data_IF_881095182288
#
_entry.id   IF_881095182288
#
_cell.length_a   1.000
_cell.length_b   1.000
_cell.length_c   1.000
_cell.angle_alpha   90.00
_cell.angle_beta   90.00
_cell.angle_gamma   90.00
#
_symmetry.space_group_name_H-M   'P 1'
#
loop_
_entity.id
_entity.type
_entity.pdbx_description
1 polymer ?
#
# COMPACT_ATOMS: atom_id res chain seq x y z
N UNK A 1 27.52 6.72 -2.65
CA UNK A 1 26.78 6.75 -1.81
C UNK A 1 25.16 5.82 -1.35
N UNK A 2 25.41 4.93 -0.57
CA UNK A 2 24.07 4.68 0.36
C UNK A 2 23.03 5.51 0.11
N UNK A 3 22.04 5.29 -0.70
CA UNK A 3 21.01 5.65 -0.73
C UNK A 3 20.22 5.01 1.05
N UNK A 4 20.45 5.07 1.70
CA UNK A 4 19.92 4.78 3.04
C UNK A 4 18.21 4.71 3.20
N UNK A 5 17.43 3.75 3.79
CA UNK A 5 16.46 3.85 4.16
C UNK A 5 16.58 5.12 4.96
N UNK A 6 15.24 5.77 4.17
CA UNK A 6 15.32 7.87 4.68
C UNK A 6 14.36 7.73 5.53
N UNK A 7 14.91 7.76 6.89
CA UNK A 7 14.02 7.43 8.12
C UNK A 7 13.77 9.56 8.26
N UNK A 8 12.09 9.69 9.12
CA UNK A 8 11.87 10.94 9.33
C UNK A 8 13.04 11.31 10.65
N UNK A 9 13.05 12.68 10.67
CA UNK A 9 13.88 13.11 11.77
C UNK A 9 13.64 12.71 13.49
N UNK A 10 12.76 11.65 13.68
CA UNK A 10 12.19 10.80 14.70
C UNK A 10 13.25 9.57 14.51
N UNK A 11 13.39 9.19 13.24
CA UNK A 11 13.55 7.88 13.06
C UNK A 11 12.69 6.65 13.11
N UNK A 12 11.15 7.29 13.02
CA UNK A 12 10.18 5.78 13.57
C UNK A 12 9.83 5.19 11.81
N UNK A 13 9.89 5.65 11.05
CA UNK A 13 9.60 5.38 9.77
C UNK A 13 10.52 5.02 8.54
N UNK A 14 10.69 3.87 7.61
CA UNK A 14 11.46 4.55 6.36
C UNK A 14 10.62 4.86 5.26
N UNK A 15 10.59 5.91 4.51
CA UNK A 15 9.71 5.97 3.47
C UNK A 15 10.42 5.87 2.22
N UNK A 16 9.50 4.39 1.02
CA UNK A 16 9.76 4.27 -0.06
C UNK A 16 9.69 4.42 -0.81
N UNK A 17 9.81 4.83 -2.18
CA UNK A 17 9.91 5.99 -3.29
C UNK A 17 9.01 4.92 -3.89
N UNK A 18 8.72 3.42 -3.48
CA UNK A 18 8.01 2.53 -4.86
C UNK A 18 6.42 2.73 -4.48
N UNK A 19 5.56 2.76 -6.07
CA UNK A 19 4.37 2.91 -6.07
C UNK A 19 3.70 1.81 -5.66
N UNK A 20 2.94 1.86 -5.37
CA UNK A 20 2.11 0.11 -5.10
C UNK A 20 1.17 -0.05 -6.32
N UNK A 21 1.89 -0.71 -6.71
CA UNK A 21 1.13 -1.66 -8.09
C UNK A 21 -0.47 -1.91 -8.39
N UNK A 22 -0.53 -2.45 -6.81
CA UNK A 22 -1.85 -3.00 -6.62
C UNK A 22 -2.94 -1.80 -6.42
N UNK A 23 -2.69 -1.01 -5.89
CA UNK A 23 -4.27 0.36 -5.66
C UNK A 23 -3.95 1.14 -6.90
N UNK A 24 -2.82 1.09 -7.96
CA UNK A 24 -2.57 1.92 -8.79
C UNK A 24 -3.45 1.34 -9.81
N UNK A 25 -3.45 -0.53 -10.36
CA UNK A 25 -4.50 -1.36 -10.63
C UNK A 25 -6.16 -0.94 -10.72
N UNK A 26 -6.53 -0.63 -9.15
CA UNK A 26 -7.64 -0.59 -8.94
C UNK A 26 -8.10 0.84 -9.32
N UNK A 27 -7.19 1.53 -9.22
CA UNK A 27 -7.82 2.94 -9.73
C UNK A 27 -7.78 3.05 -11.32
N UNK A 28 -7.18 2.38 -11.95
CA UNK A 28 -7.50 1.84 -13.54
C UNK A 28 -8.38 1.33 -14.00
N UNK A 29 -9.14 0.37 -13.31
CA UNK A 29 -9.74 0.00 -12.96
C UNK A 29 -10.94 0.80 -13.22
N UNK A 30 -10.83 1.74 -12.03
CA UNK A 30 -12.29 2.26 -11.92
C UNK A 30 -11.82 3.99 -12.88
N UNK A 31 -11.44 4.10 -13.72
CA UNK A 31 -11.33 4.77 -15.00
C UNK A 31 -12.26 4.52 -16.13
N UNK A 32 -12.88 3.53 -16.01
CA UNK A 32 -14.13 3.46 -16.81
C UNK A 32 -15.05 4.32 -16.46
N UNK A 33 -15.19 4.83 -15.02
CA UNK A 33 -15.92 5.92 -14.88
C UNK A 33 -15.60 7.38 -14.92
N UNK A 34 -16.45 8.40 -14.83
CA UNK A 34 -16.30 9.67 -14.96
C UNK A 34 -15.32 9.94 -13.26
N UNK A 35 -13.81 10.08 -13.68
CA UNK A 35 -13.06 10.94 -12.61
C UNK A 35 -13.35 11.97 -12.03
N UNK A 36 -14.02 13.02 -13.19
CA UNK A 36 -14.37 14.68 -12.82
C UNK A 36 -14.73 15.05 -11.66
N UNK A 37 -14.06 15.75 -10.46
CA UNK A 37 -14.64 16.00 -9.78
C UNK A 37 -14.97 14.88 -7.93
N UNK A 38 -13.82 13.75 -8.51
CA UNK A 38 -14.22 12.74 -6.78
C UNK A 38 -12.93 13.12 -6.42
N UNK A 39 -12.52 12.77 -5.41
CA UNK A 39 -11.76 13.22 -4.43
C UNK A 39 -11.32 11.98 -3.79
N UNK A 40 -10.11 11.58 -3.27
CA UNK A 40 -9.26 10.59 -2.84
C UNK A 40 -8.90 11.00 -1.39
N UNK A 41 -8.78 10.41 -0.24
CA UNK A 41 -8.10 10.86 0.83
C UNK A 41 -7.15 9.31 0.99
N UNK A 42 -5.37 9.93 0.95
CA UNK A 42 -4.74 8.74 1.36
C UNK A 42 -3.47 8.90 2.56
N UNK A 43 -4.38 7.77 3.17
CA UNK A 43 -4.12 7.86 4.79
C UNK A 43 -2.66 7.38 5.06
N UNK A 44 -1.79 7.84 5.39
CA UNK A 44 -0.29 7.61 5.52
C UNK A 44 -0.04 7.56 3.89
N UNK A 45 0.07 8.59 3.49
CA UNK A 45 0.33 8.79 1.99
C UNK A 45 1.98 9.01 1.87
N UNK A 46 2.70 8.80 2.96
CA UNK A 46 4.15 9.62 2.58
C UNK A 46 4.55 11.05 2.34
N UNK A 47 5.66 10.62 1.36
CA UNK A 47 5.75 12.25 0.55
C UNK A 47 5.41 12.17 -0.86
N UNK A 48 4.10 11.38 -0.83
CA UNK A 48 2.62 11.70 -1.63
C UNK A 48 3.30 10.58 -3.10
N UNK A 49 4.13 10.11 -3.50
CA UNK A 49 4.40 9.59 -4.35
C UNK A 49 3.12 8.58 -5.34
N UNK A 50 2.44 7.49 -4.78
CA UNK A 50 1.50 7.21 -5.06
C UNK A 50 0.36 8.40 -4.93
N UNK A 51 0.03 9.03 -4.50
CA UNK A 51 -1.43 9.87 -4.21
C UNK A 51 -0.91 11.06 -5.58
N UNK A 52 0.50 11.20 -5.93
CA UNK A 52 1.06 12.30 -7.09
C UNK A 52 0.22 11.26 -8.89
N UNK A 53 0.57 9.85 -8.44
CA UNK A 53 0.09 8.83 -9.53
C UNK A 53 -1.48 8.91 -9.59
N UNK A 54 -2.21 8.51 -8.56
CA UNK A 54 -3.54 8.84 -8.64
C UNK A 54 -4.07 10.63 -9.25
N UNK A 55 -3.25 11.68 -8.88
CA UNK A 55 -3.63 12.76 -9.13
C UNK A 55 -3.63 12.92 -10.77
N UNK A 56 -2.37 12.35 -11.02
CA UNK A 56 -2.52 12.51 -12.67
C UNK A 56 -3.29 11.42 -13.34
N UNK A 57 -4.16 11.18 -12.90
CA UNK A 57 -5.25 9.99 -13.88
C UNK A 57 -6.78 10.93 -13.45
N UNK A 58 -6.51 12.66 -12.76
CA UNK A 58 -7.44 13.40 -13.07
C UNK A 58 -8.15 13.45 -11.63
N UNK A 59 -8.06 12.55 -10.39
CA UNK A 59 -8.90 12.88 -9.17
C UNK A 59 -7.84 13.84 -8.31
N UNK A 60 -8.54 14.52 -7.43
CA UNK A 60 -8.72 15.28 -6.39
C UNK A 60 -7.89 14.50 -4.97
N UNK A 61 -6.78 15.29 -4.96
CA UNK A 61 -6.20 13.80 -3.99
C UNK A 61 -5.38 14.76 -3.00
N UNK A 62 -5.69 14.36 -1.80
CA UNK A 62 -5.54 14.64 -0.56
C UNK A 62 -4.94 13.65 0.47
N UNK A 63 -4.29 14.44 1.42
CA UNK A 63 -3.57 13.49 2.40
C UNK A 63 -3.20 13.49 3.89
N UNK A 64 -3.19 12.33 4.57
CA UNK A 64 -2.59 12.59 5.58
C UNK A 64 -1.43 11.78 6.18
N UNK A 65 0.09 12.43 6.77
CA UNK A 65 0.89 11.93 7.21
C UNK A 65 1.68 12.74 8.27
N UNK A 66 2.09 12.05 9.08
CA UNK A 66 2.67 12.53 10.32
C UNK A 66 3.97 12.87 10.27
N UNK A 67 4.64 13.07 9.59
CA UNK A 67 6.08 13.09 9.49
C UNK A 67 5.90 14.37 8.79
N UNK A 68 6.67 15.50 9.39
CA UNK A 68 6.24 16.95 8.64
C UNK A 68 7.56 17.42 7.65
N UNK A 69 8.44 16.34 7.27
CA UNK A 69 9.35 16.22 6.34
C UNK A 69 8.63 15.29 5.07
N UNK A 70 8.02 14.61 5.26
CA UNK A 70 6.99 13.69 4.26
C UNK A 70 5.96 14.44 3.92
N UNK A 71 5.41 14.97 4.90
CA UNK A 71 3.98 15.84 4.60
C UNK A 71 4.66 17.06 3.75
N UNK A 72 5.57 17.67 4.07
CA UNK A 72 6.13 18.74 3.04
C UNK A 72 6.31 18.49 1.60
N UNK A 73 6.60 16.89 1.20
CA UNK A 73 6.79 16.57 0.11
C UNK A 73 6.16 16.17 -0.18
N UNK A 74 5.16 15.76 -0.06
CA UNK A 74 3.71 15.30 -0.49
C UNK A 74 2.76 17.10 -0.84
N UNK A 75 3.30 17.71 -0.02
CA UNK A 75 2.35 19.05 -0.31
C UNK A 75 2.81 19.70 -1.42
N UNK A 76 3.73 19.24 -2.14
CA UNK A 76 4.24 19.33 -3.48
C UNK A 76 3.68 19.20 -4.57
N UNK A 77 3.12 17.91 -4.20
CA UNK A 77 3.07 17.30 -5.02
C UNK A 77 1.08 16.65 -5.48
N UNK A 78 0.45 16.72 -4.52
CA UNK A 78 -1.26 16.87 -4.19
C UNK A 78 -1.67 18.42 -3.71
N UNK A 79 -2.59 18.51 -3.66
CA UNK A 79 -4.08 19.00 -3.13
C UNK A 79 -3.62 19.72 -1.82
N UNK A 80 -3.99 18.47 -1.31
CA UNK A 80 -3.69 19.16 0.66
C UNK A 80 -3.40 18.14 1.44
N UNK A 81 -2.43 18.55 1.87
CA UNK A 81 -1.59 17.29 3.13
C UNK A 81 -2.29 17.85 4.67
N UNK A 82 -2.36 17.29 5.32
CA UNK A 82 -3.12 17.50 6.92
C UNK A 82 -1.38 16.66 7.69
N UNK A 83 -0.89 17.39 8.01
CA UNK A 83 0.29 17.02 9.09
C UNK A 83 -0.31 16.42 10.41
N UNK A 84 -0.66 15.34 10.03
CA UNK A 84 -1.13 14.91 11.63
C UNK A 84 -0.93 13.25 11.90
N UNK A 85 -0.70 12.73 13.02
CA UNK A 85 -0.77 11.77 13.27
C UNK A 85 -2.29 10.71 13.12
N UNK A 86 -2.21 9.93 11.84
CA UNK A 86 -3.37 8.92 11.27
C UNK A 86 -4.18 8.35 12.53
N UNK A 87 -3.62 8.14 13.45
CA UNK A 87 -4.38 7.74 14.95
C UNK A 87 -5.10 8.75 15.85
N UNK A 88 -4.76 10.04 15.53
CA UNK A 88 -5.62 11.03 16.34
C UNK A 88 -6.88 11.53 15.81
N UNK A 89 -7.44 10.48 15.33
CA UNK A 89 -8.99 10.81 14.96
C UNK A 89 -10.08 12.05 15.29
N UNK A 90 -9.30 12.76 16.67
CA UNK A 90 -10.57 13.89 16.91
C UNK A 90 -9.54 14.62 16.09
N UNK A 91 -8.54 15.16 15.70
CA UNK A 91 -7.93 16.21 15.04
C UNK A 91 -8.26 16.32 13.73
N UNK A 92 -7.82 14.93 13.10
CA UNK A 92 -8.33 14.37 11.74
C UNK A 92 -10.11 14.65 11.33
N UNK A 93 -10.76 14.76 12.43
CA UNK A 93 -12.52 15.14 12.34
C UNK A 93 -12.59 16.44 12.15
N UNK A 94 -11.59 17.27 13.23
CA UNK A 94 -11.66 18.53 12.61
C UNK A 94 -11.06 19.06 11.79
N UNK A 95 -10.06 19.10 11.50
CA UNK A 95 -9.58 19.28 9.83
C UNK A 95 -9.98 18.81 8.82
N UNK A 96 -10.64 17.81 8.57
CA UNK A 96 -11.40 17.02 7.50
C UNK A 96 -13.10 17.96 7.24
N UNK A 97 -13.77 18.39 8.57
CA UNK A 97 -14.78 18.55 9.09
C UNK A 97 -15.50 17.24 8.01
N UNK A 98 -16.87 18.85 7.44
CA UNK A 98 -17.91 17.82 6.99
C UNK A 98 -17.77 17.26 4.94
N UNK A 99 -15.98 16.87 4.92
CA UNK A 99 -15.59 16.67 3.44
C UNK A 99 -16.17 15.28 3.44
N UNK A 100 -16.61 14.55 2.07
CA UNK A 100 -17.07 13.23 2.46
C UNK A 100 -16.09 12.98 0.85
N UNK A 101 -15.09 11.91 1.15
CA UNK A 101 -14.32 11.19 -0.58
C UNK A 101 -15.13 9.92 -0.74
N UNK A 102 -14.84 9.91 -2.29
CA UNK A 102 -15.02 8.80 -3.43
C UNK A 102 -14.30 7.72 -2.74
N UNK A 103 -12.98 7.69 -2.82
CA UNK A 103 -12.32 6.87 -2.33
C UNK A 103 -11.53 7.30 -0.76
N UNK A 104 -11.02 6.12 0.08
CA UNK A 104 -10.52 6.65 0.74
C UNK A 104 -9.41 5.06 1.00
N UNK A 105 -7.90 5.77 0.56
CA UNK A 105 -6.77 4.89 0.31
C UNK A 105 -5.76 4.77 1.87
N UNK A 106 -5.84 3.36 2.47
CA UNK A 106 -4.86 2.84 3.21
C UNK A 106 -3.96 1.71 2.44
N UNK A 107 -2.59 2.63 2.23
CA UNK A 107 -1.68 1.44 1.30
C UNK A 107 0.02 1.36 2.41
N UNK A 108 -0.15 0.30 2.76
CA UNK A 108 0.96 -1.02 3.52
C UNK A 108 0.90 0.27 4.24
N UNK A 109 -0.49 0.95 5.58
CA UNK A 109 -0.40 1.67 6.56
C UNK A 109 -0.59 1.04 7.80
N UNK A 110 -2.02 0.31 7.32
CA UNK A 110 -2.59 -0.21 8.88
C UNK A 110 -2.11 -1.35 9.66
N UNK A 111 -0.67 -2.08 9.06
CA UNK A 111 0.17 -3.35 9.88
C UNK A 111 0.96 -2.54 10.95
N UNK A 112 1.07 -0.94 10.60
CA UNK A 112 1.90 -0.17 11.52
C UNK A 112 1.37 0.75 12.47
N UNK A 113 -0.04 0.68 12.80
CA UNK A 113 -0.45 0.90 14.13
C UNK A 113 -1.33 -0.11 14.83
N UNK A 114 -1.27 0.36 16.06
CA UNK A 114 -1.28 -0.57 17.13
C UNK A 114 -2.91 -1.13 17.14
N UNK A 115 -3.94 -0.05 16.56
CA UNK A 115 -5.49 -0.56 16.53
C UNK A 115 -5.74 -0.09 15.33
N UNK A 116 -5.45 -0.89 13.73
CA UNK A 116 -6.19 -0.55 12.82
C UNK A 116 -7.94 -0.94 12.57
N UNK A 117 -8.27 -1.30 13.56
CA UNK A 117 -10.05 -1.28 13.46
C UNK A 117 -10.26 0.39 14.02
N UNK A 118 -9.89 0.73 14.95
CA UNK A 118 -10.34 2.22 15.51
C UNK A 118 -9.86 2.92 14.32
N UNK A 119 -8.94 2.56 13.81
CA UNK A 119 -8.56 3.67 12.79
C UNK A 119 -9.53 3.47 11.38
N UNK A 120 -9.73 2.31 10.89
CA UNK A 120 -10.17 2.27 9.73
C UNK A 120 -11.50 2.60 10.25
N UNK A 121 -12.80 2.51 11.31
CA UNK A 121 -13.59 2.77 11.39
C UNK A 121 -14.16 4.65 11.66
N UNK A 122 -12.73 4.98 12.11
CA UNK A 122 -12.72 6.66 12.14
C UNK A 122 -12.48 7.10 10.69
N UNK A 123 -11.83 6.75 9.88
CA UNK A 123 -11.88 7.31 8.49
C UNK A 123 -12.88 6.90 7.93
N UNK A 124 -13.69 5.87 7.83
CA UNK A 124 -15.09 5.39 6.91
C UNK A 124 -16.18 6.12 7.29
N UNK A 125 -15.49 7.25 8.35
CA UNK A 125 -17.11 8.02 8.39
C UNK A 125 -16.81 9.14 7.33
N UNK A 126 -15.82 9.37 6.92
CA UNK A 126 -15.58 10.07 5.70
C UNK A 126 -16.00 10.05 3.97
N UNK A 127 -16.49 8.61 4.26
CA UNK A 127 -16.67 7.79 2.75
C UNK A 127 -18.23 8.71 2.23
N UNK A 128 -18.22 8.96 1.12
CA UNK A 128 -19.29 8.48 0.60
C UNK A 128 -20.48 7.69 0.54
N UNK A 129 -21.31 8.02 0.44
CA UNK A 129 -22.14 6.58 0.38
C UNK A 129 -22.09 5.68 -0.82
N UNK A 130 -21.66 5.51 -1.75
CA UNK A 130 -21.58 5.21 -3.00
C UNK A 130 -19.58 5.00 -3.33
N UNK A 131 -18.73 5.48 -1.87
CA UNK A 131 -17.78 5.74 -1.86
C UNK A 131 -16.78 4.07 -1.66
N UNK A 132 -15.50 4.11 -2.21
CA UNK A 132 -14.63 2.79 -1.66
C UNK A 132 -13.92 3.20 -1.01
N UNK A 133 -12.96 2.49 0.21
CA UNK A 133 -11.94 2.20 0.52
C UNK A 133 -11.04 0.87 -0.40
N UNK A 134 -10.12 1.02 -0.61
CA UNK A 134 -8.76 0.94 -1.22
C UNK A 134 -7.80 0.80 0.24
N UNK A 135 -7.43 -0.74 0.44
CA UNK A 135 -6.62 -1.45 1.16
C UNK A 135 -5.70 -2.18 0.87
N UNK A 136 -4.36 -2.14 0.99
CA UNK A 136 -3.32 -2.56 0.78
C UNK A 136 -2.38 -3.13 2.13
N UNK A 137 -2.07 -4.76 2.29
CA UNK A 137 -1.69 -5.32 3.81
C UNK A 137 -0.70 -6.42 2.87
N UNK A 138 0.59 -6.09 3.78
CA UNK A 138 1.56 -7.36 3.91
C UNK A 138 1.00 -8.39 4.07
N UNK A 139 1.39 -9.62 2.97
CA UNK A 139 0.74 -11.33 3.35
C UNK A 139 1.62 -11.79 4.16
N UNK A 140 1.53 -12.22 5.29
CA UNK A 140 2.26 -12.95 6.64
C UNK A 140 2.44 -14.09 6.12
N UNK A 141 1.52 -15.00 5.18
CA UNK A 141 1.31 -16.23 5.10
C UNK A 141 1.22 -17.10 3.95
N UNK A 142 2.01 -16.17 2.86
CA UNK A 142 3.09 -16.02 1.49
C UNK A 142 4.12 -17.54 1.63
N UNK A 143 4.71 -17.68 0.63
CA UNK A 143 5.12 -19.24 0.92
C UNK A 143 6.78 -19.01 1.30
N UNK A 144 6.90 -18.35 1.13
CA UNK A 144 8.74 -17.62 1.68
C UNK A 144 8.44 -17.68 3.21
N UNK A 145 7.58 -16.76 3.86
CA UNK A 145 7.30 -16.62 5.10
C UNK A 145 7.22 -18.20 5.51
N UNK A 146 6.11 -19.14 5.29
CA UNK A 146 5.95 -20.20 5.59
C UNK A 146 7.00 -21.30 5.74
N UNK A 147 7.73 -21.14 4.79
CA UNK A 147 9.24 -21.72 4.72
C UNK A 147 10.55 -21.75 5.76
N UNK A 148 10.39 -20.02 5.88
CA UNK A 148 11.01 -19.79 7.44
C UNK A 148 10.65 -20.32 8.28
N UNK A 149 9.19 -19.97 8.35
CA UNK A 149 8.58 -20.34 9.85
C UNK A 149 9.11 -21.80 9.82
N UNK A 150 8.61 -23.01 8.78
CA UNK A 150 9.15 -24.14 8.82
C UNK A 150 10.50 -24.59 9.37
N UNK A 151 11.35 -23.51 9.08
CA UNK A 151 12.67 -24.33 9.23
C UNK A 151 13.11 -23.14 10.44
N UNK A 152 12.31 -22.35 11.25
CA UNK A 152 12.36 -22.55 12.94
C UNK A 152 12.93 -20.74 12.83
N UNK A 153 12.28 -20.14 11.71
CA UNK A 153 13.28 -18.62 11.73
C UNK A 153 11.84 -17.44 11.41
N UNK A 154 12.24 -16.37 12.15
CA UNK A 154 11.16 -15.80 12.14
C UNK A 154 11.96 -14.24 12.49
N UNK A 155 12.72 -14.02 11.21
CA UNK A 155 13.83 -12.71 11.30
C UNK A 155 13.22 -11.33 10.96
N UNK A 156 12.95 -10.29 11.78
CA UNK A 156 12.66 -9.37 11.11
C UNK A 156 13.73 -8.74 10.61
N UNK A 157 12.96 -8.21 9.23
CA UNK A 157 14.09 -6.94 7.89
C UNK A 157 13.59 -5.62 8.27
N UNK A 158 14.85 -4.76 7.76
CA UNK A 158 14.47 -3.71 7.20
C UNK A 158 13.49 -3.10 6.19
N UNK A 159 12.85 -4.35 5.77
CA UNK A 159 11.62 -4.07 4.58
C UNK A 159 10.81 -5.07 4.38
N UNK A 160 9.72 -4.92 3.80
CA UNK A 160 9.27 -6.40 3.10
C UNK A 160 7.96 -6.61 4.25
N UNK A 161 7.84 -7.66 3.53
CA UNK A 161 6.68 -8.35 4.96
C UNK A 161 6.68 -8.93 6.34
N UNK A 162 8.21 -8.71 6.64
CA UNK A 162 8.88 -9.15 7.94
C UNK A 162 9.71 -7.90 8.19
N UNK A 163 8.81 -6.79 7.91
CA UNK A 163 9.56 -4.89 8.57
C UNK A 163 9.18 -5.26 10.21
N UNK A 164 10.20 -4.72 10.58
CA UNK A 164 10.28 -4.52 12.19
C UNK A 164 9.66 -3.10 12.69
N UNK A 165 9.12 -2.25 11.59
CA UNK A 165 7.91 -1.57 11.74
C UNK A 165 6.56 -1.97 12.15
N UNK A 166 6.26 -3.62 11.58
CA UNK A 166 4.91 -3.82 11.58
C UNK A 166 4.47 -4.31 13.19
N UNK A 167 3.20 -3.61 13.52
CA UNK A 167 2.75 -4.12 14.71
C UNK A 167 2.10 -5.09 14.36
N UNK A 168 1.14 -5.16 13.68
CA UNK A 168 0.28 -6.83 12.95
C UNK A 168 0.46 -7.13 11.47
N UNK A 169 -0.10 -8.33 11.52
CA UNK A 169 0.48 -9.41 10.33
C UNK A 169 -0.68 -9.89 10.10
N UNK A 170 -0.99 -9.61 8.39
CA UNK A 170 -2.45 -10.26 8.26
C UNK A 170 -2.11 -11.07 7.31
N UNK A 171 -3.28 -11.92 7.29
CA UNK A 171 -3.62 -12.60 5.95
C UNK A 171 -4.90 -12.40 5.46
N UNK A 172 -4.97 -13.17 3.96
CA UNK A 172 -6.28 -13.18 3.53
C UNK A 172 -7.69 -13.12 4.20
N UNK A 173 -7.49 -13.88 5.46
CA UNK A 173 -8.88 -14.23 6.30
C UNK A 173 -8.82 -12.73 6.83
N UNK A 174 -7.62 -12.56 7.81
CA UNK A 174 -7.80 -11.82 8.76
C UNK A 174 -7.63 -10.07 8.36
N UNK A 175 -7.49 -10.14 7.06
CA UNK A 175 -7.50 -8.62 6.61
C UNK A 175 -9.10 -8.43 6.75
N UNK A 176 -9.87 -9.16 5.60
CA UNK A 176 -11.12 -9.41 5.18
C UNK A 176 -11.93 -9.14 6.81
N UNK A 177 -11.56 -9.34 7.77
CA UNK A 177 -12.38 -10.41 9.07
C UNK A 177 -11.95 -8.33 10.07
N UNK A 178 -11.10 -7.98 9.34
CA UNK A 178 -10.90 -6.68 9.86
C UNK A 178 -11.84 -5.31 9.17
N UNK A 179 -11.89 -5.64 8.10
CA UNK A 179 -12.70 -4.80 7.07
C UNK A 179 -14.29 -4.63 7.15
N UNK A 180 -14.70 -6.22 7.86
CA UNK A 180 -16.58 -6.37 8.49
C UNK A 180 -16.63 -5.77 9.15
N UNK A 181 -15.58 -5.74 10.33
CA UNK A 181 -15.39 -5.23 11.75
C UNK A 181 -15.39 -3.99 11.80
N UNK A 182 -14.93 -3.58 10.73
CA UNK A 182 -14.87 -1.70 10.47
C UNK A 182 -16.49 -1.11 9.90
N UNK A 183 -17.38 -2.39 9.79
CA UNK A 183 -18.39 -2.28 9.63
C UNK A 183 -18.58 -1.37 7.81
N UNK A 184 -17.54 -2.55 6.78
CA UNK A 184 -17.54 -2.15 5.58
C UNK A 184 -18.04 -3.70 4.64
N UNK A 185 -18.36 -3.38 3.84
CA UNK A 185 -18.50 -5.04 2.69
C UNK A 185 -17.29 -4.86 1.86
N UNK A 186 -16.73 -6.14 2.00
CA UNK A 186 -15.88 -6.69 0.78
C UNK A 186 -16.28 -6.48 -0.33
N UNK A 187 -15.83 -5.83 -1.23
CA UNK A 187 -16.43 -5.79 -2.23
C UNK A 187 -15.39 -6.63 -3.21
N UNK A 188 -14.36 -6.37 -3.38
CA UNK A 188 -13.37 -7.10 -4.62
C UNK A 188 -12.26 -7.61 -3.40
N UNK A 189 -11.16 -8.52 -3.63
CA UNK A 189 -10.07 -8.97 -3.17
C UNK A 189 -9.32 -9.19 -3.67
N UNK A 190 -7.86 -8.65 -4.64
CA UNK A 190 -6.76 -8.66 -5.55
C UNK A 190 -5.50 -9.21 -4.85
N UNK A 191 -4.08 -9.14 -5.41
CA UNK A 191 -3.35 -9.22 -4.48
C UNK A 191 -2.26 -8.86 -5.46
N UNK A 192 -0.69 -8.79 -5.50
CA UNK A 192 0.13 -8.46 -5.78
C UNK A 192 0.76 -9.95 -6.03
N UNK A 193 1.71 -10.32 -6.83
CA UNK A 193 2.24 -11.79 -7.20
C UNK A 193 3.76 -11.40 -6.44
N UNK A 194 3.64 -13.24 -5.74
CA UNK A 194 5.25 -13.23 -5.31
C UNK A 194 6.06 -14.14 -5.48
N UNK A 195 5.95 -15.23 -6.64
CA UNK A 195 6.85 -16.06 -7.02
C UNK A 195 7.91 -15.69 -7.72
N UNK A 196 8.18 -14.72 -8.97
CA UNK A 196 9.20 -14.34 -9.70
C UNK A 196 9.93 -13.19 -8.75
N UNK A 197 9.26 -12.34 -7.89
CA UNK A 197 10.06 -11.45 -7.43
C UNK A 197 10.80 -11.94 -5.91
N UNK A 198 10.48 -12.80 -5.62
CA UNK A 198 11.16 -13.74 -4.41
C UNK A 198 12.38 -13.57 -4.60
N UNK A 199 12.51 -14.38 -6.06
CA UNK A 199 13.58 -14.62 -6.52
C UNK A 199 14.90 -13.43 -7.71
N UNK A 200 14.04 -12.01 -7.24
CA UNK A 200 14.96 -11.33 -7.87
C UNK A 200 16.16 -10.77 -6.84
N UNK A 201 16.37 -10.89 -5.67
CA UNK A 201 17.69 -10.96 -4.97
C UNK A 201 18.57 -11.90 -5.74
N UNK A 202 18.23 -13.18 -5.73
CA UNK A 202 19.18 -14.31 -6.08
C UNK A 202 19.30 -14.07 -7.71
N UNK A 203 18.40 -13.67 -8.80
CA UNK A 203 18.75 -13.14 -10.02
C UNK A 203 19.83 -11.93 -10.14
N UNK A 204 19.50 -10.82 -9.25
CA UNK A 204 20.68 -10.01 -8.99
C UNK A 204 22.08 -10.59 -8.63
N UNK A 205 22.08 -11.12 -8.01
CA UNK A 205 23.38 -11.69 -7.71
C UNK A 205 24.03 -12.67 -8.76
N UNK A 206 23.08 -13.01 -9.16
CA UNK A 206 24.06 -13.85 -10.53
C UNK A 206 24.23 -12.86 -11.94
N UNK A 207 23.49 -11.68 -12.28
CA UNK A 207 23.77 -11.10 -12.98
C UNK A 207 24.57 -9.99 -12.67
N UNK A 208 24.96 -9.78 -11.17
CA UNK A 208 26.24 -8.78 -10.79
C UNK A 208 27.25 -9.52 -11.01
N UNK A 209 27.89 -10.45 -11.44
CA UNK A 209 28.78 -11.05 -11.85
C UNK A 209 29.45 -10.41 -12.71
N UNK A 210 28.96 -9.35 -13.37
CA UNK A 210 29.64 -8.78 -14.47
C UNK A 210 29.74 -7.11 -14.54
N UNK A 211 28.99 -6.30 -13.43
CA UNK A 211 28.82 -4.92 -13.39
C UNK A 211 29.59 -4.56 -12.11
N UNK A 212 30.72 -3.92 -11.58
CA UNK A 212 31.16 -3.34 -10.81
C UNK A 212 30.48 -2.86 -9.40
N UNK A 213 30.55 -3.39 -8.43
CA UNK A 213 29.14 -3.84 -7.05
C UNK A 213 29.04 -2.05 -6.60
N UNK A 214 29.10 -1.23 -7.19
CA UNK A 214 28.61 0.59 -6.46
C UNK A 214 27.29 1.21 -6.93
N UNK A 215 26.70 0.65 -8.50
CA UNK A 215 25.57 1.58 -8.57
C UNK A 215 24.57 1.06 -8.65
N UNK A 216 24.09 -0.25 -8.01
CA UNK A 216 22.30 -1.00 -8.53
C UNK A 216 22.15 -1.23 -7.65
N UNK A 217 21.98 -1.01 -6.26
CA UNK A 217 21.64 -1.58 -5.18
C UNK A 217 20.64 -0.90 -4.28
N UNK A 218 20.00 0.35 -5.22
CA UNK A 218 18.56 0.89 -4.75
C UNK A 218 17.08 0.26 -5.39
N UNK A 219 16.29 0.26 -4.56
CA UNK A 219 15.00 -0.22 -5.07
C UNK A 219 14.03 0.26 -6.33
N UNK A 220 14.62 2.41 -6.10
CA UNK A 220 14.11 2.83 -6.83
C UNK A 220 15.43 2.85 -8.81
N UNK A 221 16.43 2.11 -8.68
CA UNK A 221 16.97 1.80 -9.64
C UNK A 221 16.56 0.97 -10.51
N UNK A 222 15.75 -0.42 -10.04
CA UNK A 222 15.12 -1.42 -10.56
C UNK A 222 14.07 -1.24 -11.18
N UNK A 223 13.35 -0.06 -10.37
CA UNK A 223 11.51 -0.10 -11.14
C UNK A 223 11.85 1.10 -12.27
N UNK A 224 13.43 1.60 -12.79
CA UNK A 224 13.37 2.61 -13.83
C UNK A 224 14.31 1.68 -14.74
N UNK A 225 14.37 0.23 -14.65
CA UNK A 225 15.61 -0.41 -15.36
C UNK A 225 14.42 -1.62 -16.21
N UNK A 226 15.12 -1.38 -17.65
CA UNK A 226 14.58 -2.03 -18.63
C UNK A 226 13.50 -3.33 -18.77
N UNK A 227 14.90 -3.86 -17.99
CA UNK A 227 14.55 -5.42 -17.15
C UNK A 227 13.07 -5.55 -16.49
N UNK A 228 13.00 -4.08 -15.37
CA UNK A 228 11.95 -4.40 -14.98
C UNK A 228 10.22 -4.23 -15.43
N UNK A 229 10.57 -3.06 -16.95
CA UNK A 229 9.72 -2.86 -17.40
C UNK A 229 8.97 -4.60 -18.09
N UNK A 230 10.44 -4.93 -19.03
CA UNK A 230 9.79 -6.08 -19.67
C UNK A 230 9.60 -7.20 -18.68
N UNK A 231 9.74 -7.12 -17.44
CA UNK A 231 8.67 -7.67 -16.13
C UNK A 231 7.42 -7.69 -16.32
N UNK A 232 7.35 -6.51 -15.50
CA UNK A 232 6.17 -5.99 -15.88
C UNK A 232 5.19 -6.10 -16.97
N UNK A 233 5.69 -6.16 -18.68
CA UNK A 233 4.71 -6.29 -19.49
C UNK A 233 4.46 -7.72 -19.42
N UNK A 234 5.46 -8.38 -19.79
CA UNK A 234 5.82 -9.86 -20.27
C UNK A 234 5.94 -11.11 -18.87
N UNK A 235 5.99 -10.71 -18.44
CA UNK A 235 6.14 -12.42 -17.17
C UNK A 235 5.09 -11.80 -16.16
N UNK A 236 4.79 -10.50 -15.43
CA UNK A 236 3.66 -10.29 -14.34
C UNK A 236 2.63 -10.83 -14.47
N UNK A 237 1.92 -10.39 -15.71
CA UNK A 237 -0.01 -11.01 -16.06
C UNK A 237 0.47 -12.43 -16.03
N UNK A 238 1.53 -13.16 -16.32
CA UNK A 238 1.01 -14.62 -16.72
C UNK A 238 1.55 -15.10 -14.69
N UNK A 239 2.52 -14.17 -14.16
CA UNK A 239 2.71 -14.72 -12.80
C UNK A 239 1.69 -14.57 -11.97
N UNK A 240 0.94 -13.18 -12.52
CA UNK A 240 -0.53 -13.27 -11.31
C UNK A 240 -1.70 -14.29 -12.30
N UNK A 241 -1.64 -14.66 -13.28
CA UNK A 241 -2.47 -15.93 -13.33
C UNK A 241 -2.04 -17.00 -12.68
N UNK A 242 -0.83 -17.71 -12.70
CA UNK A 242 -0.47 -18.73 -11.54
C UNK A 242 -0.83 -18.29 -10.08
N UNK A 243 -0.29 -17.22 -9.99
CA UNK A 243 -0.99 -17.03 -8.39
C UNK A 243 -2.04 -16.73 -8.00
N UNK A 244 -2.79 -16.38 -8.73
CA UNK A 244 -4.49 -16.60 -8.36
C UNK A 244 -4.99 -18.00 -8.08
N UNK A 245 -4.08 -19.25 -8.71
CA UNK A 245 -4.61 -20.42 -8.63
C UNK A 245 -4.38 -20.55 -6.92
N UNK A 246 -3.40 -20.00 -6.48
CA UNK A 246 -3.33 -20.06 -4.78
C UNK A 246 -2.84 -18.86 -4.19
N UNK A 247 -3.84 -17.59 -4.23
CA UNK A 247 -3.57 -16.49 -4.24
C UNK A 247 -3.00 -16.54 -2.50
N UNK A 248 -3.66 -17.16 -1.30
CA UNK A 248 -2.95 -17.00 -0.30
C UNK A 248 -1.39 -17.30 -0.17
N UNK A 249 -0.58 -18.25 -0.65
CA UNK A 249 0.56 -18.82 -0.66
C UNK A 249 1.31 -17.44 -1.96
N UNK A 250 1.04 -17.09 -3.23
CA UNK A 250 1.83 -16.79 -4.31
C UNK A 250 1.56 -14.95 -3.84
N UNK A 251 0.82 -14.76 -3.34
CA UNK A 251 0.78 -12.92 -2.86
C UNK A 251 2.01 -12.50 -1.87
N UNK A 252 2.62 -11.49 -2.05
CA UNK A 252 3.19 -10.21 -1.70
C UNK A 252 2.51 -9.41 -0.52
N UNK A 253 1.67 -8.71 -1.65
CA UNK A 253 0.05 -8.13 -0.88
C UNK A 253 -1.19 -8.55 -1.16
N UNK A 254 -1.96 -8.24 -0.19
CA UNK A 254 -3.63 -8.51 -0.21
C UNK A 254 -4.08 -7.15 -0.43
N UNK A 255 -4.83 -6.73 -1.57
CA UNK A 255 -5.41 -5.46 -2.19
C UNK A 255 -7.15 -5.67 -1.44
N UNK A 256 -7.53 -5.02 -1.24
CA UNK A 256 -9.07 -4.71 -0.86
C UNK A 256 -9.82 -4.02 -1.35
N UNK A 257 -10.58 -4.11 -1.98
CA UNK A 257 -11.55 -3.00 -2.53
C UNK A 257 -12.90 -3.14 -1.51
N UNK A 258 -13.71 -2.65 -0.91
CA UNK A 258 -14.54 -2.60 0.15
C UNK A 258 -15.64 -1.62 0.05
N UNK A 259 -16.56 -0.97 0.51
CA UNK A 259 -18.06 -0.35 0.53
C UNK A 259 -18.38 -0.44 1.63
N UNK A 260 -19.38 1.34 2.10
CA UNK A 260 -20.27 1.30 2.79
C UNK A 260 -21.46 -0.06 2.96
N UNK A 261 -21.54 -0.95 4.04
CA UNK A 261 -22.85 -1.43 4.00
C UNK A 261 -23.89 -1.34 4.06
N UNK A 262 -24.70 -1.01 2.75
CA UNK A 262 -26.08 -1.34 2.45
C UNK A 262 -26.78 -1.58 3.65
N UNK A 263 -27.48 0.04 3.97
CA UNK A 263 -28.30 -0.01 5.38
C UNK A 263 -29.44 -1.06 4.43
N UNK A 264 -30.04 -2.04 5.12
CA UNK A 264 -30.70 -3.03 4.11
C UNK A 264 -31.92 -1.38 5.40
N UNK A 265 -32.80 -1.17 3.98
CA UNK A 265 -34.21 -1.01 4.17
C UNK A 265 -34.65 -1.33 5.38
N UNK A 266 -35.14 -0.73 6.72
CA UNK A 266 -36.01 -0.65 7.33
C UNK A 266 -37.04 0.03 6.61
#
# INVERSE_FOLDING_TARGET
>A
MKRGIMFDLHGKYPYFEEVNDGIMECFHRLLREDVKNKIVLDVGCGQGQLSFEIKKLGYDVWGVESSSFAAKKASERITRVLERDLTDLIQVEKDLGDVRFDYIVFSDVLEHVPDPLTVLKGYRKFLKKDGRVLISLPNVANWVIRLKLILGRFDYEDSGVMDRTHLRFFTFKTSQILVREAGLKVCQVSHTPFIIRAFLPLIKKLFSLEKTAEETSTPAAISDSNAYRMYLKYFYPLEKGVSSLRKTLFSFRIIINAGPLEKNGA
#
